data_IF_731121565206
#
_entry.id   IF_731121565206
#
_cell.length_a   1.000
_cell.length_b   1.000
_cell.length_c   1.000
_cell.angle_alpha   90.00
_cell.angle_beta   90.00
_cell.angle_gamma   90.00
#
_symmetry.space_group_name_H-M   'P 1'
#
loop_
_entity.id
_entity.type
_entity.pdbx_description
1 polymer ?
#
# COMPACT_ATOMS: atom_id res chain seq x y z
N UNK A 1 31.72 -7.63 17.58
CA UNK A 1 30.68 -9.17 18.27
C UNK A 1 29.71 -8.68 17.07
N UNK A 2 29.20 -7.79 16.90
CA UNK A 2 27.80 -7.77 15.98
C UNK A 2 28.32 -7.52 14.48
N UNK A 3 28.87 -7.14 14.46
CA UNK A 3 29.51 -7.24 12.44
C UNK A 3 30.14 -8.41 12.26
N UNK A 4 30.41 -9.29 13.41
CA UNK A 4 30.90 -10.82 12.73
C UNK A 4 29.56 -11.30 12.60
N UNK A 5 28.78 -11.81 13.44
CA UNK A 5 27.21 -12.53 13.72
C UNK A 5 26.68 -11.74 12.25
N UNK A 6 27.00 -10.70 11.59
CA UNK A 6 25.96 -9.41 10.75
C UNK A 6 26.67 -10.34 9.35
N UNK A 7 27.93 -10.52 8.98
CA UNK A 7 28.88 -10.97 8.22
C UNK A 7 28.72 -12.16 7.71
N UNK A 8 27.95 -13.18 8.61
CA UNK A 8 27.74 -14.53 9.03
C UNK A 8 26.48 -15.09 8.13
N UNK A 9 25.48 -14.14 7.51
CA UNK A 9 24.49 -13.85 7.38
C UNK A 9 23.27 -14.11 8.75
N UNK A 10 23.51 -13.67 9.72
CA UNK A 10 22.40 -13.98 11.17
C UNK A 10 21.99 -12.77 10.95
N UNK A 11 20.28 -12.88 11.21
CA UNK A 11 19.44 -11.98 10.90
C UNK A 11 19.31 -11.00 12.00
N UNK A 12 19.70 -9.52 11.95
CA UNK A 12 19.34 -8.32 13.03
C UNK A 12 18.76 -8.88 14.29
N UNK A 13 17.50 -9.80 14.48
CA UNK A 13 16.53 -10.21 15.61
C UNK A 13 17.30 -11.13 16.47
N UNK A 14 18.01 -12.29 15.69
CA UNK A 14 18.35 -13.40 16.26
C UNK A 14 20.52 -12.73 16.79
N UNK A 15 21.00 -11.79 16.71
CA UNK A 15 22.16 -11.01 17.07
C UNK A 15 21.80 -10.28 18.10
N UNK A 16 20.34 -10.05 18.07
CA UNK A 16 20.30 -9.15 19.19
C UNK A 16 19.72 -10.01 20.74
N UNK A 17 19.29 -11.25 20.13
CA UNK A 17 19.01 -12.08 21.19
C UNK A 17 20.12 -13.07 21.65
N UNK A 18 21.53 -12.76 21.11
CA UNK A 18 22.28 -13.50 21.41
C UNK A 18 23.45 -12.52 22.04
N UNK A 19 22.95 -11.21 22.07
CA UNK A 19 23.58 -10.13 22.42
C UNK A 19 23.50 -9.34 23.46
N UNK A 20 22.26 -9.44 23.75
CA UNK A 20 21.41 -8.52 24.19
C UNK A 20 21.47 -7.33 24.15
N UNK A 21 21.98 -6.89 23.25
CA UNK A 21 21.88 -5.66 22.49
C UNK A 21 20.78 -5.10 21.75
N UNK A 22 19.94 -3.96 21.81
CA UNK A 22 18.71 -3.75 21.02
C UNK A 22 18.68 -3.69 19.75
N UNK A 23 17.69 -4.69 18.97
CA UNK A 23 17.47 -4.90 17.51
C UNK A 23 17.86 -3.10 16.52
N UNK A 24 17.57 -1.92 17.37
CA UNK A 24 17.81 -0.48 16.76
C UNK A 24 19.55 -0.68 17.10
N UNK A 25 20.01 -0.67 17.99
CA UNK A 25 21.24 -0.48 17.94
C UNK A 25 22.19 -1.72 16.70
N UNK A 26 21.78 -2.84 16.71
CA UNK A 26 22.29 -3.84 15.92
C UNK A 26 22.47 -3.11 14.83
N UNK A 27 20.88 -2.29 14.27
CA UNK A 27 21.04 -1.74 13.43
C UNK A 27 22.02 -0.84 12.41
N UNK A 28 21.90 0.24 13.69
CA UNK A 28 22.95 1.23 13.96
C UNK A 28 24.23 0.92 13.54
N UNK A 29 24.80 0.03 14.31
CA UNK A 29 26.39 -1.10 13.98
C UNK A 29 26.38 -1.42 13.20
N UNK A 30 25.58 -2.38 12.47
CA UNK A 30 25.45 -2.66 10.96
C UNK A 30 25.92 -1.78 10.11
N UNK A 31 24.98 -0.84 9.89
CA UNK A 31 25.04 0.13 9.09
C UNK A 31 26.35 1.32 8.84
N UNK A 32 26.83 1.81 10.19
CA UNK A 32 27.94 2.21 10.41
C UNK A 32 29.53 1.07 9.99
N UNK A 33 28.93 0.05 9.35
CA UNK A 33 30.10 -0.81 8.82
C UNK A 33 29.69 -0.85 7.77
N UNK A 34 28.78 -0.63 7.09
CA UNK A 34 27.77 -0.57 5.54
C UNK A 34 27.17 -2.51 5.55
N UNK A 35 26.31 -2.77 6.40
CA UNK A 35 26.12 -4.13 6.55
C UNK A 35 24.64 -3.28 6.15
N UNK A 36 23.69 -3.68 5.45
CA UNK A 36 21.96 -3.93 5.45
C UNK A 36 21.93 -4.99 5.55
N UNK A 37 20.50 -5.47 6.45
CA UNK A 37 19.72 -6.40 6.54
C UNK A 37 18.46 -6.54 5.71
N UNK A 38 18.45 -7.62 5.13
CA UNK A 38 17.65 -7.45 4.06
C UNK A 38 16.14 -7.75 4.82
N UNK A 39 15.26 -6.84 4.36
CA UNK A 39 13.48 -7.02 5.08
C UNK A 39 12.80 -7.40 4.43
N UNK A 40 13.10 -7.60 2.79
CA UNK A 40 12.26 -7.89 2.28
C UNK A 40 11.47 -9.25 2.26
N UNK A 41 11.94 -10.48 3.37
CA UNK A 41 10.87 -11.32 3.70
C UNK A 41 9.97 -10.92 4.55
N UNK A 42 10.76 -10.02 5.89
CA UNK A 42 9.78 -9.40 6.78
C UNK A 42 9.02 -8.59 6.43
N UNK A 43 8.94 -7.56 5.14
CA UNK A 43 7.39 -7.10 4.55
C UNK A 43 6.37 -8.06 3.18
N UNK A 44 7.05 -9.12 3.15
CA UNK A 44 6.54 -10.01 2.33
C UNK A 44 5.07 -10.72 3.01
N UNK A 45 6.25 -11.42 4.32
CA UNK A 45 5.14 -11.59 5.73
C UNK A 45 4.36 -10.58 6.19
N UNK A 46 4.60 -9.42 6.18
CA UNK A 46 3.99 -8.29 6.49
C UNK A 46 2.15 -8.24 5.89
N UNK A 47 2.81 -8.39 4.48
CA UNK A 47 1.55 -8.05 3.39
C UNK A 47 0.94 -9.03 3.62
N UNK A 48 1.30 -10.52 3.23
CA UNK A 48 0.78 -11.46 3.25
C UNK A 48 -0.10 -11.75 4.59
N UNK A 49 0.26 -10.96 5.60
CA UNK A 49 -0.86 -10.71 7.17
C UNK A 49 -1.58 -10.24 7.43
N UNK A 50 -1.44 -8.90 6.52
CA UNK A 50 -2.29 -8.13 6.41
C UNK A 50 -3.62 -8.97 4.90
N UNK A 51 -3.12 -9.13 4.25
CA UNK A 51 -4.12 -9.67 3.57
C UNK A 51 -4.93 -10.39 3.71
N UNK A 52 -4.43 -11.62 5.18
CA UNK A 52 -4.84 -12.64 5.55
C UNK A 52 -6.26 -12.03 6.88
N UNK A 53 -5.71 -10.91 7.32
CA UNK A 53 -6.72 -9.74 8.24
C UNK A 53 -7.61 -9.39 7.61
N UNK A 54 -7.23 -8.63 6.35
CA UNK A 54 -8.16 -8.33 5.60
C UNK A 54 -9.63 -9.29 4.90
N UNK A 55 -9.58 -10.10 4.81
CA UNK A 55 -9.78 -11.96 4.42
C UNK A 55 -10.99 -12.18 5.32
N UNK A 56 -10.35 -12.32 6.89
CA UNK A 56 -11.12 -12.70 8.06
C UNK A 56 -12.18 -11.13 8.33
N UNK A 57 -11.54 -10.19 8.18
CA UNK A 57 -12.62 -9.12 7.99
C UNK A 57 -13.82 -9.32 7.56
N UNK A 58 -13.52 -9.34 6.23
CA UNK A 58 -14.76 -9.55 5.27
C UNK A 58 -15.50 -10.79 5.57
N UNK A 59 -14.91 -11.79 6.20
CA UNK A 59 -15.47 -12.90 6.25
C UNK A 59 -16.45 -12.42 7.53
N UNK A 60 -15.61 -11.80 8.67
CA UNK A 60 -16.70 -11.46 9.76
C UNK A 60 -17.93 -10.49 9.18
N UNK A 61 -17.76 -9.48 8.25
CA UNK A 61 -18.61 -8.92 7.80
C UNK A 61 -19.94 -9.54 7.04
N UNK A 62 -19.46 -10.50 6.41
CA UNK A 62 -20.41 -11.25 5.61
C UNK A 62 -21.46 -12.39 7.37
N UNK A 63 -20.37 -12.85 8.26
CA UNK A 63 -21.18 -12.84 9.55
C UNK A 63 -22.13 -11.97 10.07
N UNK A 64 -22.21 -10.52 9.78
CA UNK A 64 -22.92 -9.76 10.83
C UNK A 64 -24.31 -9.43 10.00
N UNK A 65 -24.10 -9.89 8.30
CA UNK A 65 -25.15 -9.79 7.85
C UNK A 65 -25.99 -10.89 7.98
N UNK A 66 -25.68 -11.93 8.27
CA UNK A 66 -26.64 -12.71 8.40
C UNK A 66 -27.23 -12.79 9.91
N UNK A 67 -26.33 -12.09 11.02
CA UNK A 67 -27.05 -11.74 12.42
C UNK A 67 -28.23 -10.64 12.00
N UNK A 68 -27.82 -9.87 10.95
CA UNK A 68 -28.88 -8.78 10.94
C UNK A 68 -29.80 -8.99 10.41
N UNK A 69 -29.74 -10.48 9.60
CA UNK A 69 -30.91 -10.68 8.40
C UNK A 69 -31.86 -11.84 9.94
N UNK A 70 -31.09 -12.40 10.60
CA UNK A 70 -31.79 -13.29 11.81
C UNK A 70 -32.85 -12.37 12.78
N UNK A 71 -31.56 -11.40 13.50
CA UNK A 71 -32.86 -10.11 14.13
C UNK A 71 -33.67 -9.54 13.40
N UNK A 72 -33.54 -9.19 12.11
CA UNK A 72 -34.97 -9.07 11.16
C UNK A 72 -35.86 -10.14 11.47
N UNK A 73 -35.81 -11.49 11.17
CA UNK A 73 -36.74 -12.39 11.85
C UNK A 73 -37.24 -11.85 12.83
N UNK A 74 -36.86 -11.68 14.08
CA UNK A 74 -37.28 -11.88 15.48
C UNK A 74 -37.52 -10.43 15.44
N UNK A 75 -37.82 -9.14 14.82
CA UNK A 75 -38.46 -8.17 14.64
C UNK A 75 -39.46 -8.37 14.32
N UNK A 76 -39.78 -9.09 13.21
CA UNK A 76 -40.96 -9.53 12.34
C UNK A 76 -42.48 -10.45 12.93
N UNK A 77 -41.41 -11.07 14.25
CA UNK A 77 -42.30 -12.30 14.69
C UNK A 77 -42.70 -11.83 16.35
N UNK A 78 -41.98 -10.31 16.33
CA UNK A 78 -42.28 -9.51 17.83
C UNK A 78 -43.36 -9.46 18.26
N UNK A 79 -44.42 -9.79 18.97
CA UNK A 79 -45.81 -9.60 19.57
C UNK A 79 -45.88 -8.60 20.83
N UNK A 80 -44.84 -8.50 20.92
CA UNK A 80 -45.00 -7.48 22.60
C UNK A 80 -43.57 -6.17 22.05
N UNK A 81 -43.72 -4.75 22.60
CA UNK A 81 -43.06 -4.20 22.27
C UNK A 81 -41.84 -3.86 22.46
N UNK A 82 -41.63 -4.42 23.85
CA UNK A 82 -40.41 -4.98 24.40
C UNK A 82 -39.53 -5.44 23.81
N UNK A 83 -39.79 -6.79 22.77
CA UNK A 83 -39.26 -7.67 21.96
C UNK A 83 -38.81 -7.18 20.85
N UNK A 84 -39.73 -6.08 20.25
CA UNK A 84 -39.71 -5.08 18.88
C UNK A 84 -38.48 -4.17 19.13
N UNK A 85 -38.26 -3.42 20.61
CA UNK A 85 -37.38 -2.84 20.27
C UNK A 85 -36.38 -3.64 21.05
N UNK A 86 -36.39 -4.27 21.53
CA UNK A 86 -35.14 -5.29 21.28
C UNK A 86 -33.93 -5.60 20.36
N UNK A 87 -35.04 -6.10 19.44
CA UNK A 87 -34.78 -6.41 17.80
C UNK A 87 -34.86 -5.02 17.19
N UNK A 88 -35.11 -4.13 16.96
CA UNK A 88 -34.44 -3.15 16.53
C UNK A 88 -33.37 -2.65 17.25
N UNK A 89 -32.95 -2.40 18.35
CA UNK A 89 -31.29 -2.18 18.33
C UNK A 89 -30.84 -3.14 18.42
N UNK A 90 -31.43 -4.24 18.19
CA UNK A 90 -30.03 -5.42 18.03
C UNK A 90 -29.59 -5.07 16.89
N UNK A 91 -30.57 -4.70 15.64
CA UNK A 91 -30.60 -4.18 14.10
C UNK A 91 -29.93 -3.28 13.96
N UNK A 92 -29.70 -2.11 14.80
CA UNK A 92 -28.82 -0.58 14.66
C UNK A 92 -27.43 -1.17 15.24
N UNK A 93 -27.43 -2.05 16.41
CA UNK A 93 -25.88 -2.25 16.73
C UNK A 93 -25.14 -3.37 15.62
N UNK A 94 -25.87 -4.38 15.11
CA UNK A 94 -25.00 -5.00 14.32
C UNK A 94 -24.69 -4.39 13.27
N UNK A 95 -25.49 -3.66 12.36
CA UNK A 95 -25.68 -2.59 11.54
C UNK A 95 -24.49 -1.68 11.55
N UNK A 96 -24.51 -1.09 12.51
CA UNK A 96 -22.87 0.15 12.99
C UNK A 96 -22.21 -0.82 13.20
N UNK A 97 -21.83 -1.89 13.49
CA UNK A 97 -20.66 -3.12 13.46
C UNK A 97 -20.43 -3.36 12.16
N UNK A 98 -20.95 -3.82 11.27
CA UNK A 98 -20.83 -4.03 10.12
C UNK A 98 -20.30 -2.62 9.20
N UNK A 99 -20.95 -1.64 9.20
CA UNK A 99 -20.11 -0.53 8.34
C UNK A 99 -18.76 0.01 9.20
N UNK A 100 -18.42 -0.44 10.30
CA UNK A 100 -17.40 -0.29 11.09
C UNK A 100 -16.28 -0.82 10.26
N UNK A 101 -16.53 -2.55 10.27
CA UNK A 101 -15.86 -3.62 9.63
C UNK A 101 -15.67 -3.58 8.45
N UNK A 102 -16.78 -3.32 7.27
CA UNK A 102 -16.18 -3.15 6.12
C UNK A 102 -15.46 -1.72 6.32
N UNK A 103 -14.12 -2.02 5.64
CA UNK A 103 -13.43 -0.51 5.63
C UNK A 103 -13.98 -0.40 4.46
N UNK A 104 -14.71 1.01 4.56
CA UNK A 104 -14.63 2.03 3.47
C UNK A 104 -13.64 1.80 2.27
N UNK A 105 -13.79 0.95 1.04
CA UNK A 105 -12.74 1.20 0.16
C UNK A 105 -12.91 2.68 -0.12
N UNK A 106 -12.03 3.21 1.44
CA UNK A 106 -11.45 4.70 1.14
C UNK A 106 -10.78 4.45 -0.03
N UNK A 107 -10.78 5.07 -1.44
CA UNK A 107 -10.22 5.63 -2.36
C UNK A 107 -8.82 5.58 -2.02
N UNK A 108 -8.25 5.09 -0.78
CA UNK A 108 -6.98 4.89 -0.52
C UNK A 108 -5.93 4.14 -1.21
N UNK A 109 -6.26 3.27 -1.21
CA UNK A 109 -5.66 1.97 -2.25
C UNK A 109 -5.32 2.43 -3.79
N UNK A 110 -6.85 2.99 -4.28
CA UNK A 110 -6.41 3.61 -5.28
C UNK A 110 -5.58 5.20 -5.50
N UNK A 111 -5.93 6.02 -4.19
CA UNK A 111 -5.39 7.10 -4.74
C UNK A 111 -4.02 6.82 -4.45
N UNK A 112 -3.24 5.67 -3.05
CA UNK A 112 -1.73 5.17 -3.45
C UNK A 112 -1.27 4.82 -5.03
N UNK A 113 -2.03 3.80 -5.32
CA UNK A 113 -2.23 3.29 -6.68
C UNK A 113 -2.06 4.82 -7.95
N UNK A 114 -2.51 5.30 -7.63
CA UNK A 114 -2.27 6.85 -8.53
C UNK A 114 -1.47 7.83 -8.44
N UNK A 115 -1.05 7.83 -6.94
CA UNK A 115 0.49 8.79 -6.78
C UNK A 115 1.97 7.77 -7.21
N UNK A 116 1.22 6.15 -6.70
CA UNK A 116 2.61 5.75 -7.48
C UNK A 116 2.63 5.70 -9.13
N UNK A 117 2.01 5.96 -10.07
CA UNK A 117 2.00 5.96 -11.38
C UNK A 117 1.52 6.98 -11.55
N UNK A 118 1.81 8.31 -10.92
CA UNK A 118 2.32 10.20 -11.36
C UNK A 118 3.55 10.04 -10.74
N UNK A 119 4.48 9.50 -9.66
CA UNK A 119 5.38 9.16 -9.58
C UNK A 119 6.12 8.75 -10.97
N UNK A 120 6.09 7.52 -10.96
CA UNK A 120 6.73 6.74 -12.47
C UNK A 120 6.62 7.85 -13.71
N UNK A 121 5.17 8.18 -13.62
CA UNK A 121 5.37 9.24 -14.89
C UNK A 121 6.14 10.34 -14.79
N UNK A 122 6.23 10.82 -13.60
CA UNK A 122 7.08 12.18 -13.46
C UNK A 122 9.03 11.44 -13.92
N UNK A 123 8.75 10.17 -13.41
CA UNK A 123 10.59 9.63 -13.84
C UNK A 123 11.02 9.67 -14.84
N UNK A 124 9.86 9.00 -15.47
CA UNK A 124 9.99 9.01 -16.88
C UNK A 124 10.26 10.33 -17.84
N UNK A 125 9.44 11.10 -17.48
CA UNK A 125 9.30 12.58 -18.17
C UNK A 125 10.79 13.56 -17.40
N UNK A 126 11.52 12.89 -16.35
CA UNK A 126 12.61 13.49 -16.22
C UNK A 126 13.85 12.57 -16.90
N UNK A 127 13.82 11.51 -17.35
CA UNK A 127 14.65 10.88 -18.21
C UNK A 127 14.12 11.16 -19.64
N UNK A 128 13.20 11.26 -20.12
CA UNK A 128 12.81 12.04 -21.87
C UNK A 128 13.61 13.58 -21.60
N UNK A 129 12.99 14.03 -20.59
CA UNK A 129 14.15 15.27 -20.78
C UNK A 129 15.46 15.57 -20.56
N UNK A 130 16.12 14.29 -19.41
CA UNK A 130 17.77 14.46 -19.56
C UNK A 130 18.02 14.06 -21.03
N UNK A 131 17.57 12.70 -21.50
CA UNK A 131 17.87 12.14 -22.84
C UNK A 131 17.53 13.29 -24.20
N UNK A 132 16.70 13.82 -24.38
CA UNK A 132 16.60 15.29 -24.87
C UNK A 132 17.70 16.16 -24.93
N UNK A 133 17.87 17.17 -23.56
CA UNK A 133 18.87 18.20 -23.29
C UNK A 133 20.38 16.95 -23.58
N UNK A 134 20.52 15.92 -23.35
CA UNK A 134 22.08 15.00 -23.80
C UNK A 134 21.75 15.30 -25.63
N UNK A 135 21.17 15.05 -26.28
CA UNK A 135 20.84 14.83 -27.69
C UNK A 135 20.81 16.32 -28.39
N UNK A 136 20.14 17.01 -27.86
CA UNK A 136 20.04 18.69 -28.63
C UNK A 136 20.85 19.87 -27.94
N UNK A 137 21.47 18.79 -26.37
CA UNK A 137 22.71 20.35 -25.94
C UNK A 137 21.74 21.34 -25.43
N UNK A 138 20.50 21.59 -25.43
CA UNK A 138 19.41 22.55 -25.00
C UNK A 138 18.56 22.36 -23.90
N UNK A 139 18.20 22.93 -23.01
CA UNK A 139 16.95 22.71 -22.27
C UNK A 139 16.03 22.80 -22.55
N UNK A 140 14.94 21.71 -22.57
CA UNK A 140 13.83 21.32 -23.35
C UNK A 140 13.02 22.13 -22.50
N UNK A 141 12.80 22.61 -21.42
CA UNK A 141 11.94 24.09 -20.97
C UNK A 141 12.74 25.28 -21.83
N UNK A 142 13.37 25.60 -22.98
CA UNK A 142 13.97 27.20 -23.34
C UNK A 142 12.88 27.53 -24.84
N UNK A 143 12.73 28.00 -25.61
CA UNK A 143 12.22 28.67 -26.63
C UNK A 143 12.58 27.99 -27.74
N UNK A 144 14.00 27.84 -27.78
CA UNK A 144 14.45 26.86 -28.75
C UNK A 144 14.64 25.66 -28.82
N UNK A 145 14.18 25.14 -27.21
CA UNK A 145 14.20 23.55 -26.90
C UNK A 145 13.17 22.86 -27.33
N UNK A 146 11.91 24.06 -27.35
CA UNK A 146 10.45 23.17 -27.46
C UNK A 146 10.09 23.57 -29.09
N UNK A 147 10.63 24.21 -30.08
CA UNK A 147 10.78 24.49 -31.29
C UNK A 147 11.63 23.37 -31.77
N UNK A 148 12.73 22.77 -31.00
CA UNK A 148 13.17 21.21 -31.61
C UNK A 148 12.30 19.94 -31.12
N UNK A 149 11.59 20.10 -29.86
CA UNK A 149 10.85 19.07 -29.55
C UNK A 149 9.69 18.88 -30.19
N UNK A 150 9.33 19.55 -31.26
CA UNK A 150 7.74 19.92 -31.79
C UNK A 150 8.04 19.27 -33.58
N UNK A 151 9.23 19.78 -33.72
CA UNK A 151 9.62 19.41 -34.91
C UNK A 151 10.48 17.72 -34.71
N UNK A 152 11.00 17.27 -33.56
CA UNK A 152 11.09 15.79 -33.71
C UNK A 152 9.44 15.26 -33.77
N UNK A 153 9.03 15.43 -32.91
CA UNK A 153 7.88 14.76 -32.68
C UNK A 153 6.99 14.80 -34.23
N UNK A 154 6.98 15.98 -35.16
CA UNK A 154 6.23 15.74 -36.27
C UNK A 154 7.26 14.75 -37.12
N UNK A 155 8.50 14.47 -37.40
CA UNK A 155 9.29 13.73 -37.90
C UNK A 155 9.03 12.42 -37.36
N UNK A 156 8.43 11.77 -36.27
CA UNK A 156 8.57 10.72 -35.92
C UNK A 156 7.16 10.56 -36.30
N UNK A 157 6.03 11.05 -36.73
CA UNK A 157 5.02 10.93 -36.40
C UNK A 157 4.47 10.93 -38.33
N UNK A 158 5.25 11.55 -39.05
CA UNK A 158 5.79 11.31 -40.31
C UNK A 158 6.20 9.75 -40.95
N UNK A 159 7.30 9.26 -40.05
CA UNK A 159 7.88 8.34 -39.77
C UNK A 159 6.84 6.83 -39.74
N UNK A 160 5.62 7.15 -38.97
CA UNK A 160 4.92 6.38 -38.14
C UNK A 160 4.05 5.72 -39.52
N UNK A 161 3.60 7.05 -40.57
CA UNK A 161 2.71 6.80 -41.29
C UNK A 161 3.11 5.80 -42.25
N UNK A 162 2.55 4.73 -43.09
CA UNK A 162 3.05 3.74 -43.91
C UNK A 162 2.54 4.56 -45.11
#
# INVERSE_FOLDING_TARGET
MVVVLAQQGIGRNEISRRTGISTASVSRIAAAHGIEFDGSQTEVALKARIAELKARQAGIALGLVEDITSARGLLRMATTHRDFAFAAKAISDLTQSAQRMTPEITNEEELEEAKEGLRDLYFQMGLMREGFEAKYGVPLDSDEGRELWDKARQEDMENEQP
#
